data_IF_913837480272
#
_entry.id   IF_913837480272
#
_cell.length_a   1.000
_cell.length_b   1.000
_cell.length_c   1.000
_cell.angle_alpha   90.00
_cell.angle_beta   90.00
_cell.angle_gamma   90.00
#
_symmetry.space_group_name_H-M   'P 1'
#
loop_
_entity.id
_entity.type
_entity.pdbx_description
1 polymer ?
#
# COMPACT_ATOMS: atom_id res chain seq x y z
N UNK A 1 -4.10 -55.22 -5.86
CA UNK A 1 -4.90 -55.70 -6.20
C UNK A 1 -6.42 -55.02 -5.89
N UNK A 2 -6.72 -54.50 -7.13
CA UNK A 2 -8.08 -54.13 -7.87
C UNK A 2 -8.33 -52.47 -6.91
N UNK A 3 -7.70 -51.95 -8.61
CA UNK A 3 -7.93 -50.33 -8.63
C UNK A 3 -9.39 -50.53 -9.09
N UNK A 4 -10.71 -50.60 -8.04
CA UNK A 4 -11.99 -50.46 -8.76
C UNK A 4 -12.32 -49.08 -9.30
N UNK A 5 -12.11 -48.67 -10.81
CA UNK A 5 -11.94 -48.07 -11.21
C UNK A 5 -13.60 -47.18 -10.75
N UNK A 6 -14.10 -46.10 -10.08
CA UNK A 6 -14.73 -45.55 -9.84
C UNK A 6 -15.14 -44.67 -11.42
N UNK A 7 -16.16 -45.49 -12.03
CA UNK A 7 -16.74 -45.02 -13.45
C UNK A 7 -17.81 -43.97 -13.01
N UNK A 8 -17.90 -43.11 -12.08
CA UNK A 8 -18.73 -42.17 -12.00
C UNK A 8 -18.29 -40.75 -13.06
N UNK A 9 -18.32 -40.74 -14.36
CA UNK A 9 -18.53 -39.73 -14.87
C UNK A 9 -17.90 -38.33 -14.85
N UNK A 10 -16.65 -38.50 -15.84
CA UNK A 10 -15.57 -37.31 -15.61
C UNK A 10 -16.17 -36.55 -17.10
N UNK A 11 -17.44 -36.74 -17.25
CA UNK A 11 -18.02 -36.18 -18.69
C UNK A 11 -19.18 -35.07 -18.30
N UNK A 12 -19.68 -34.81 -17.15
CA UNK A 12 -20.20 -33.99 -17.46
C UNK A 12 -19.89 -32.65 -16.51
N UNK A 13 -18.83 -32.31 -16.78
CA UNK A 13 -18.22 -31.36 -16.28
C UNK A 13 -19.91 -29.66 -16.38
N UNK A 14 -19.30 -29.54 -15.20
CA UNK A 14 -20.53 -27.87 -14.93
C UNK A 14 -20.97 -27.08 -15.90
N UNK A 15 -21.86 -27.52 -16.38
CA UNK A 15 -22.88 -27.01 -16.78
C UNK A 15 -23.35 -26.13 -15.39
N UNK A 16 -22.76 -25.10 -15.31
CA UNK A 16 -23.59 -23.98 -14.33
C UNK A 16 -24.73 -23.89 -14.85
N UNK A 17 -25.92 -24.52 -13.99
CA UNK A 17 -27.68 -24.01 -14.56
C UNK A 17 -27.16 -22.55 -15.36
N UNK A 18 -27.76 -22.24 -16.30
CA UNK A 18 -27.88 -20.90 -17.45
C UNK A 18 -28.52 -20.28 -16.33
N UNK A 19 -27.68 -19.01 -16.02
CA UNK A 19 -27.58 -17.86 -15.15
C UNK A 19 -28.87 -17.76 -14.76
N UNK A 20 -28.81 -17.73 -13.25
CA UNK A 20 -30.49 -17.31 -12.71
C UNK A 20 -30.73 -16.48 -12.84
N UNK A 21 -30.78 -15.52 -14.21
CA UNK A 21 -31.26 -14.33 -14.38
C UNK A 21 -31.96 -14.81 -16.31
N UNK A 22 -31.46 -16.08 -16.60
CA UNK A 22 -32.12 -15.86 -18.06
C UNK A 22 -33.64 -15.92 -17.75
N UNK A 23 -34.28 -16.03 -19.02
CA UNK A 23 -35.73 -16.44 -19.77
C UNK A 23 -35.62 -17.78 -19.03
N UNK A 24 -37.23 -18.42 -18.94
CA UNK A 24 -37.32 -19.59 -18.56
C UNK A 24 -37.59 -20.59 -19.96
N UNK A 25 -36.73 -21.68 -20.41
CA UNK A 25 -37.03 -22.56 -21.35
C UNK A 25 -38.60 -23.18 -21.18
N UNK A 26 -38.90 -22.41 -22.77
CA UNK A 26 -40.76 -22.46 -22.50
C UNK A 26 -41.02 -24.32 -21.83
N UNK A 27 -40.13 -25.17 -22.70
CA UNK A 27 -40.32 -26.76 -22.83
C UNK A 27 -40.43 -27.30 -21.52
N UNK A 28 -39.67 -27.42 -20.56
CA UNK A 28 -40.00 -27.94 -18.91
C UNK A 28 -41.37 -27.03 -18.42
N UNK A 29 -41.93 -25.79 -18.59
CA UNK A 29 -42.84 -25.31 -18.27
C UNK A 29 -44.23 -25.42 -18.74
N UNK A 30 -44.31 -26.15 -20.34
CA UNK A 30 -45.08 -26.42 -21.07
C UNK A 30 -45.40 -28.07 -20.96
N UNK A 31 -44.86 -28.63 -19.79
CA UNK A 31 -44.69 -30.05 -20.08
C UNK A 31 -45.97 -30.17 -18.24
N UNK A 32 -46.68 -29.29 -17.79
CA UNK A 32 -47.64 -28.77 -16.78
C UNK A 32 -48.18 -27.71 -17.52
N UNK A 33 -48.27 -26.65 -18.53
CA UNK A 33 -49.22 -25.84 -18.72
C UNK A 33 -49.73 -25.75 -20.21
N UNK A 34 -50.29 -25.59 -21.15
CA UNK A 34 -50.84 -25.20 -22.20
C UNK A 34 -50.06 -24.31 -22.76
N UNK A 35 -50.31 -24.39 -24.27
CA UNK A 35 -49.19 -23.69 -25.25
C UNK A 35 -49.99 -21.81 -25.22
N UNK A 36 -51.19 -21.86 -24.73
CA UNK A 36 -51.98 -20.64 -24.63
C UNK A 36 -51.67 -20.23 -23.80
N UNK A 37 -51.26 -20.84 -22.31
CA UNK A 37 -51.17 -20.27 -20.79
C UNK A 37 -50.07 -19.36 -20.88
N UNK A 38 -49.25 -19.57 -21.91
CA UNK A 38 -47.91 -19.08 -21.67
C UNK A 38 -47.29 -18.03 -22.84
N UNK A 39 -48.68 -17.82 -24.15
CA UNK A 39 -48.38 -17.28 -25.18
C UNK A 39 -48.06 -16.11 -24.90
N UNK A 40 -48.78 -14.91 -24.49
CA UNK A 40 -48.45 -13.59 -23.66
C UNK A 40 -47.49 -13.54 -22.60
N UNK A 41 -46.58 -14.61 -22.42
CA UNK A 41 -45.29 -14.47 -21.36
C UNK A 41 -44.38 -14.55 -22.37
N UNK A 42 -44.23 -14.89 -23.61
CA UNK A 42 -43.15 -15.16 -24.30
C UNK A 42 -42.09 -13.76 -24.83
N UNK A 43 -40.60 -13.76 -23.97
CA UNK A 43 -39.70 -12.83 -24.36
C UNK A 43 -39.21 -12.49 -26.30
N UNK A 44 -40.07 -11.74 -26.62
CA UNK A 44 -39.45 -11.72 -27.91
C UNK A 44 -38.30 -11.71 -28.70
N UNK A 45 -37.29 -11.78 -27.42
CA UNK A 45 -35.64 -11.39 -27.92
C UNK A 45 -35.57 -12.81 -27.70
N UNK A 46 -35.52 -13.56 -27.26
CA UNK A 46 -35.16 -15.35 -26.86
C UNK A 46 -36.05 -16.24 -27.12
N UNK A 47 -37.16 -15.71 -27.06
CA UNK A 47 -38.49 -16.96 -27.54
C UNK A 47 -38.99 -17.50 -26.11
N UNK A 48 -38.33 -17.57 -24.86
CA UNK A 48 -38.45 -18.19 -23.84
C UNK A 48 -39.65 -17.44 -23.40
N UNK A 49 -40.18 -18.13 -21.78
CA UNK A 49 -40.48 -17.52 -21.00
C UNK A 49 -40.10 -16.56 -20.32
N UNK A 50 -40.77 -15.28 -20.41
CA UNK A 50 -40.15 -14.33 -20.01
C UNK A 50 -39.78 -14.48 -18.55
N UNK A 51 -38.36 -14.02 -18.16
CA UNK A 51 -37.77 -14.15 -16.07
C UNK A 51 -37.78 -12.53 -16.28
N UNK A 52 -38.23 -12.08 -15.28
CA UNK A 52 -38.58 -10.59 -15.05
C UNK A 52 -38.99 -9.86 -15.95
N UNK A 53 -40.02 -10.19 -16.48
CA UNK A 53 -40.58 -9.25 -17.44
C UNK A 53 -40.41 -7.76 -17.61
N UNK A 54 -40.47 -7.26 -18.28
CA UNK A 54 -40.32 -6.04 -18.82
C UNK A 54 -41.28 -5.71 -20.16
N UNK A 55 -41.98 -4.71 -20.20
CA UNK A 55 -42.95 -4.20 -21.13
C UNK A 55 -42.37 -3.44 -21.90
N UNK A 56 -42.58 -3.21 -23.45
CA UNK A 56 -42.98 -1.99 -24.45
C UNK A 56 -43.54 -1.57 -24.66
N UNK A 57 -43.75 -0.11 -23.96
CA UNK A 57 -44.29 1.17 -24.14
C UNK A 57 -44.25 1.87 -25.47
N UNK A 58 -43.67 1.63 -26.41
CA UNK A 58 -43.27 2.38 -27.32
C UNK A 58 -44.80 3.36 -28.15
N UNK A 59 -44.72 4.33 -28.39
CA UNK A 59 -45.81 4.88 -28.84
C UNK A 59 -46.03 4.47 -30.36
N UNK A 60 -45.22 4.19 -30.92
CA UNK A 60 -45.05 3.40 -32.37
C UNK A 60 -45.82 1.83 -32.40
N UNK A 61 -46.22 1.63 -31.02
CA UNK A 61 -46.46 -0.03 -31.24
C UNK A 61 -48.16 0.26 -30.04
N UNK A 62 -48.75 1.15 -30.01
CA UNK A 62 -50.00 1.45 -29.35
C UNK A 62 -50.97 0.60 -29.47
N UNK A 63 -51.14 0.67 -31.42
CA UNK A 63 -51.75 -0.42 -31.89
C UNK A 63 -51.83 -1.77 -32.63
N UNK A 64 -50.28 -2.21 -31.70
CA UNK A 64 -50.30 -4.04 -31.58
C UNK A 64 -51.15 -4.36 -30.33
N UNK A 65 -51.98 -5.21 -30.73
CA UNK A 65 -52.92 -6.10 -30.07
C UNK A 65 -52.07 -6.90 -29.20
N UNK A 66 -50.36 -7.21 -29.92
CA UNK A 66 -50.02 -8.14 -29.14
C UNK A 66 -49.01 -8.46 -28.03
N UNK A 67 -49.16 -9.03 -26.86
CA UNK A 67 -48.28 -8.64 -25.43
C UNK A 67 -46.64 -8.49 -26.02
N UNK A 68 -46.31 -7.32 -25.74
CA UNK A 68 -44.78 -6.91 -26.14
C UNK A 68 -43.98 -6.97 -25.15
N UNK A 69 -43.47 -8.01 -24.37
CA UNK A 69 -42.52 -8.68 -23.54
C UNK A 69 -41.05 -9.03 -23.55
N UNK A 70 -40.34 -8.66 -22.68
CA UNK A 70 -38.96 -9.16 -23.05
C UNK A 70 -38.51 -9.84 -21.86
N UNK A 71 -37.48 -10.42 -21.49
CA UNK A 71 -36.50 -10.56 -20.40
C UNK A 71 -36.04 -9.75 -19.84
N UNK A 72 -35.94 -8.85 -18.72
CA UNK A 72 -35.30 -7.59 -18.37
C UNK A 72 -33.52 -8.14 -18.40
N UNK A 73 -33.15 -9.21 -18.32
CA UNK A 73 -31.70 -9.74 -18.73
C UNK A 73 -31.27 -9.79 -20.30
N UNK A 74 -32.31 -10.27 -21.09
CA UNK A 74 -32.44 -10.02 -22.34
C UNK A 74 -32.26 -8.59 -22.93
N UNK A 75 -33.18 -7.97 -22.33
CA UNK A 75 -32.91 -6.74 -22.95
C UNK A 75 -32.25 -5.63 -22.11
N UNK A 76 -31.24 -5.87 -20.98
CA UNK A 76 -30.05 -5.46 -21.01
C UNK A 76 -28.89 -5.56 -21.97
N UNK A 77 -29.04 -7.52 -22.03
CA UNK A 77 -27.92 -7.41 -23.22
C UNK A 77 -28.52 -7.24 -25.03
N UNK A 78 -29.05 -6.72 -24.96
CA UNK A 78 -29.67 -6.03 -26.27
C UNK A 78 -28.92 -5.08 -26.17
N UNK A 79 -29.49 -4.06 -25.62
CA UNK A 79 -29.23 -2.81 -25.55
C UNK A 79 -27.79 -2.39 -25.41
N UNK A 80 -26.58 -3.49 -24.38
CA UNK A 80 -25.51 -3.41 -24.82
C UNK A 80 -25.05 -3.54 -25.87
N UNK A 81 -25.63 -3.99 -26.51
CA UNK A 81 -24.86 -4.82 -28.47
C UNK A 81 -25.62 -3.31 -29.18
N UNK A 82 -27.03 -3.30 -28.91
CA UNK A 82 -27.47 -1.67 -29.73
C UNK A 82 -28.21 -1.04 -29.00
N UNK A 83 -27.14 0.51 -28.55
CA UNK A 83 -27.89 1.18 -27.59
C UNK A 83 -28.99 2.23 -28.19
N UNK A 84 -30.03 2.39 -27.75
CA UNK A 84 -31.46 3.14 -27.98
C UNK A 84 -32.40 2.29 -29.46
N UNK A 85 -31.91 0.93 -29.51
CA UNK A 85 -32.87 0.56 -30.41
C UNK A 85 -34.20 -0.46 -30.00
N UNK A 86 -35.19 -0.72 -30.34
CA UNK A 86 -36.39 -0.93 -29.84
C UNK A 86 -36.15 -2.77 -30.27
N UNK A 87 -36.35 -3.92 -29.55
CA UNK A 87 -36.50 -4.98 -30.10
C UNK A 87 -37.54 -5.49 -31.09
N UNK A 88 -38.26 -4.61 -31.12
CA UNK A 88 -39.74 -4.63 -32.15
C UNK A 88 -39.46 -4.12 -33.23
N UNK A 89 -39.42 -3.13 -33.86
CA UNK A 89 -38.85 -2.58 -35.16
C UNK A 89 -38.02 -1.04 -34.92
N UNK A 90 -36.88 -0.50 -35.64
CA UNK A 90 -36.34 0.27 -35.68
C UNK A 90 -36.74 1.86 -35.16
N UNK A 91 -36.68 2.44 -33.94
CA UNK A 91 -37.07 3.67 -33.83
C UNK A 91 -35.85 4.12 -32.74
N UNK A 92 -35.79 4.98 -32.08
CA UNK A 92 -34.91 5.72 -31.12
C UNK A 92 -36.01 6.01 -29.67
N UNK A 93 -35.52 6.15 -28.76
CA UNK A 93 -36.33 6.80 -27.48
C UNK A 93 -37.22 5.79 -26.87
N UNK A 94 -36.92 3.99 -27.15
CA UNK A 94 -37.91 3.15 -26.56
C UNK A 94 -38.10 3.60 -24.79
N UNK A 95 -39.50 3.07 -24.36
CA UNK A 95 -39.59 2.81 -23.83
C UNK A 95 -39.99 1.59 -23.21
N UNK A 96 -39.58 1.71 -21.71
CA UNK A 96 -39.82 0.13 -21.07
C UNK A 96 -40.44 0.17 -19.57
N UNK A 97 -41.26 -0.76 -19.32
CA UNK A 97 -41.56 -0.24 -17.89
C UNK A 97 -41.71 -1.89 -16.98
N UNK A 98 -41.37 -2.31 -16.29
CA UNK A 98 -41.88 -3.33 -15.39
C UNK A 98 -43.22 -3.72 -15.43
N UNK A 99 -43.64 -4.90 -15.96
CA UNK A 99 -45.61 -5.69 -15.85
C UNK A 99 -44.80 -6.57 -14.39
N UNK A 100 -45.40 -5.72 -13.48
CA UNK A 100 -45.66 -6.36 -12.02
C UNK A 100 -46.57 -7.60 -12.57
N UNK A 101 -47.48 -7.27 -12.78
CA UNK A 101 -49.00 -8.30 -12.96
C UNK A 101 -48.43 -9.39 -13.89
N UNK A 102 -47.76 -9.05 -14.45
CA UNK A 102 -47.23 -10.25 -15.73
C UNK A 102 -46.26 -11.30 -14.97
N UNK A 103 -45.47 -10.63 -14.55
CA UNK A 103 -44.24 -11.53 -13.10
C UNK A 103 -45.24 -12.11 -12.20
N UNK A 104 -46.53 -11.47 -11.55
CA UNK A 104 -47.45 -12.59 -11.02
C UNK A 104 -47.94 -13.61 -11.54
N UNK A 105 -48.50 -13.49 -12.71
CA UNK A 105 -48.63 -14.60 -13.63
C UNK A 105 -48.35 -15.69 -14.05
N UNK A 106 -46.90 -15.22 -14.46
CA UNK A 106 -45.97 -16.46 -14.65
C UNK A 106 -45.01 -16.92 -13.66
N UNK A 107 -44.93 -16.18 -12.46
CA UNK A 107 -44.78 -17.09 -10.70
C UNK A 107 -45.85 -18.13 -10.59
N UNK A 108 -46.84 -17.76 -11.09
CA UNK A 108 -48.32 -18.88 -10.92
C UNK A 108 -48.34 -20.35 -12.05
N UNK A 109 -47.10 -19.70 -12.95
CA UNK A 109 -47.48 -21.47 -13.58
C UNK A 109 -46.85 -22.67 -13.57
N UNK A 110 -47.23 -23.54 -13.91
CA UNK A 110 -46.92 -25.15 -12.90
C UNK A 110 -45.57 -25.34 -13.85
N UNK A 111 -44.59 -26.03 -12.90
CA UNK A 111 -43.36 -26.41 -13.82
C UNK A 111 -42.44 -27.30 -13.01
N UNK A 112 -41.98 -28.34 -13.89
CA UNK A 112 -41.10 -29.32 -13.39
C UNK A 112 -39.81 -28.87 -13.16
N UNK A 113 -38.97 -29.79 -12.08
CA UNK A 113 -37.75 -29.53 -12.17
C UNK A 113 -37.10 -28.97 -13.31
N UNK A 114 -36.31 -28.22 -14.11
CA UNK A 114 -35.54 -28.14 -14.90
C UNK A 114 -34.26 -28.88 -14.81
N UNK A 115 -33.81 -29.26 -13.52
CA UNK A 115 -32.88 -30.54 -13.86
C UNK A 115 -33.26 -31.88 -14.39
N UNK A 116 -34.14 -32.30 -14.01
CA UNK A 116 -34.94 -33.26 -14.33
C UNK A 116 -35.17 -33.51 -15.79
N UNK A 117 -35.49 -32.31 -16.14
CA UNK A 117 -36.01 -32.33 -17.72
C UNK A 117 -34.86 -32.79 -18.53
N UNK A 118 -33.62 -32.09 -17.99
CA UNK A 118 -32.19 -31.90 -18.84
C UNK A 118 -31.65 -33.12 -18.82
N UNK A 119 -31.97 -34.12 -17.76
CA UNK A 119 -31.45 -35.13 -17.45
C UNK A 119 -32.71 -36.40 -18.13
N UNK A 120 -33.60 -36.16 -18.30
CA UNK A 120 -34.52 -37.06 -19.36
C UNK A 120 -34.35 -36.86 -21.02
N UNK A 121 -34.01 -35.14 -21.57
CA UNK A 121 -33.42 -34.99 -22.80
C UNK A 121 -32.19 -35.74 -23.03
N UNK A 122 -31.41 -36.36 -22.30
CA UNK A 122 -29.86 -36.39 -22.70
C UNK A 122 -30.30 -38.15 -22.41
N UNK A 123 -32.01 -39.15 -21.78
CA UNK A 123 -31.77 -40.38 -22.05
C UNK A 123 -31.98 -40.87 -23.29
N UNK A 124 -32.79 -40.00 -23.94
CA UNK A 124 -33.32 -40.34 -25.35
C UNK A 124 -32.18 -40.79 -26.25
N UNK A 125 -31.52 -40.50 -26.18
CA UNK A 125 -30.17 -41.07 -26.52
C UNK A 125 -29.58 -42.98 -26.99
N UNK A 126 -29.33 -43.53 -25.43
CA UNK A 126 -29.03 -44.61 -25.20
C UNK A 126 -29.95 -45.38 -24.51
N UNK A 127 -30.60 -45.94 -25.78
CA UNK A 127 -31.27 -47.70 -25.02
C UNK A 127 -30.61 -48.36 -24.56
N UNK A 128 -31.08 -49.07 -23.75
CA UNK A 128 -30.37 -49.74 -23.06
C UNK A 128 -29.84 -50.57 -21.60
N UNK A 129 -29.33 -49.23 -21.03
CA UNK A 129 -29.30 -49.36 -19.34
C UNK A 129 -30.37 -48.71 -18.48
N UNK A 130 -31.01 -49.98 -17.75
CA UNK A 130 -31.39 -49.72 -16.49
C UNK A 130 -30.66 -49.49 -15.46
N UNK A 131 -30.14 -48.47 -15.51
CA UNK A 131 -29.20 -48.13 -14.26
C UNK A 131 -30.34 -47.07 -13.59
N UNK A 132 -30.78 -47.40 -12.39
CA UNK A 132 -32.12 -46.63 -11.38
C UNK A 132 -31.40 -45.71 -11.40
N UNK A 133 -31.86 -44.46 -12.18
CA UNK A 133 -31.07 -43.05 -11.38
C UNK A 133 -32.20 -42.60 -11.10
N UNK A 134 -31.58 -41.75 -9.77
CA UNK A 134 -32.40 -41.00 -9.24
C UNK A 134 -32.90 -40.00 -10.15
N UNK A 135 -34.43 -39.78 -9.74
CA UNK A 135 -35.46 -38.50 -10.36
C UNK A 135 -35.81 -37.67 -9.33
N UNK A 136 -36.09 -36.76 -9.85
CA UNK A 136 -36.30 -35.33 -8.93
C UNK A 136 -37.60 -35.49 -9.16
N UNK A 137 -38.77 -35.53 -8.67
CA UNK A 137 -40.48 -35.72 -8.62
C UNK A 137 -40.94 -34.07 -8.35
N UNK A 138 -40.18 -33.05 -8.29
CA UNK A 138 -40.56 -31.66 -7.72
C UNK A 138 -41.57 -31.16 -9.17
N UNK A 139 -42.73 -30.81 -8.80
CA UNK A 139 -43.72 -30.14 -9.65
C UNK A 139 -44.34 -28.98 -8.76
N UNK A 140 -44.45 -27.97 -9.34
CA UNK A 140 -44.79 -26.54 -8.51
C UNK A 140 -44.74 -25.60 -9.48
N UNK A 141 -45.18 -24.33 -8.53
CA UNK A 141 -44.93 -22.79 -9.32
C UNK A 141 -43.61 -22.24 -9.40
N UNK A 142 -43.25 -21.79 -10.50
CA UNK A 142 -42.20 -20.60 -10.98
C UNK A 142 -41.72 -20.19 -9.99
N UNK A 143 -42.33 -19.17 -9.30
CA UNK A 143 -41.42 -18.53 -8.27
C UNK A 143 -41.02 -20.02 -7.03
N UNK A 144 -41.05 -21.10 -6.88
CA UNK A 144 -40.10 -21.73 -5.86
C UNK A 144 -38.98 -22.43 -6.41
N UNK A 145 -38.90 -22.10 -8.17
CA UNK A 145 -37.73 -23.34 -8.70
C UNK A 145 -36.38 -22.65 -8.06
N UNK A 146 -35.99 -21.57 -8.27
CA UNK A 146 -34.32 -21.58 -7.57
C UNK A 146 -34.50 -22.05 -6.34
N UNK A 147 -35.50 -21.57 -5.35
CA UNK A 147 -35.39 -22.20 -3.85
C UNK A 147 -35.35 -23.80 -3.87
N UNK A 148 -36.29 -24.70 -4.63
CA UNK A 148 -35.60 -25.63 -4.92
C UNK A 148 -34.84 -26.23 -5.72
N UNK A 149 -34.04 -25.39 -6.46
CA UNK A 149 -32.89 -25.68 -7.48
C UNK A 149 -31.18 -25.85 -6.54
N UNK A 150 -31.71 -24.63 -5.48
CA UNK A 150 -30.36 -24.37 -4.41
C UNK A 150 -30.27 -25.34 -3.68
N UNK A 151 -31.50 -25.23 -2.56
CA UNK A 151 -32.17 -26.01 -1.45
C UNK A 151 -32.15 -27.36 -1.17
N UNK A 152 -33.64 -28.06 -2.35
CA UNK A 152 -33.88 -29.65 -2.11
C UNK A 152 -33.60 -30.28 -3.05
N UNK A 153 -32.88 -29.42 -4.44
CA UNK A 153 -33.13 -30.39 -5.49
C UNK A 153 -31.99 -31.77 -5.36
N UNK A 154 -32.58 -33.00 -5.59
CA UNK A 154 -32.01 -34.16 -5.25
C UNK A 154 -30.53 -34.27 -6.39
N UNK A 155 -31.39 -33.41 -7.30
CA UNK A 155 -29.87 -33.35 -8.91
C UNK A 155 -28.98 -32.85 -8.80
N UNK A 156 -29.26 -32.07 -7.46
CA UNK A 156 -27.95 -31.42 -7.53
C UNK A 156 -26.79 -31.42 -7.01
N UNK A 157 -25.57 -31.54 -7.95
CA UNK A 157 -24.44 -32.06 -8.10
C UNK A 157 -23.77 -31.31 -6.96
N UNK A 158 -22.99 -31.85 -5.79
CA UNK A 158 -22.59 -31.33 -4.78
C UNK A 158 -21.01 -32.01 -4.39
N UNK A 159 -19.83 -31.32 -4.06
CA UNK A 159 -18.85 -31.63 -3.70
C UNK A 159 -18.93 -32.42 -2.14
N UNK A 160 -17.81 -33.53 -2.00
CA UNK A 160 -17.68 -34.13 -1.00
C UNK A 160 -17.36 -33.14 0.15
N UNK A 161 -18.17 -33.65 1.39
CA UNK A 161 -17.63 -32.74 2.57
C UNK A 161 -15.80 -33.01 2.91
N UNK A 162 -15.46 -34.07 2.11
CA UNK A 162 -14.08 -34.08 2.91
C UNK A 162 -13.17 -33.33 1.90
N UNK A 163 -13.91 -32.74 0.56
CA UNK A 163 -12.89 -32.06 -0.58
C UNK A 163 -11.43 -30.94 0.43
N UNK A 164 -12.14 -30.28 1.41
CA UNK A 164 -10.52 -29.62 2.22
C UNK A 164 -9.47 -30.51 2.44
N UNK A 165 -9.80 -31.93 2.59
CA UNK A 165 -8.31 -32.97 2.66
C UNK A 165 -8.56 -33.69 2.02
N UNK A 166 -8.71 -33.46 0.75
CA UNK A 166 -8.15 -33.89 -0.78
C UNK A 166 -9.18 -34.98 -1.37
N UNK A 167 -10.46 -35.22 -0.75
CA UNK A 167 -11.55 -35.70 -1.63
C UNK A 167 -12.21 -35.07 -2.60
N UNK A 168 -11.63 -35.33 -3.69
CA UNK A 168 -12.30 -34.62 -5.03
C UNK A 168 -13.53 -35.15 -5.47
N UNK A 169 -14.24 -35.94 -4.99
CA UNK A 169 -15.82 -36.85 -5.52
C UNK A 169 -16.71 -35.75 -5.36
N UNK A 170 -17.35 -35.56 -6.92
CA UNK A 170 -18.45 -34.75 -7.21
C UNK A 170 -19.63 -35.81 -7.35
N UNK A 171 -20.80 -35.86 -6.43
CA UNK A 171 -21.72 -36.61 -6.91
C UNK A 171 -23.14 -35.71 -6.84
N UNK A 172 -24.24 -36.72 -7.47
CA UNK A 172 -26.04 -35.62 -6.87
C UNK A 172 -26.07 -35.95 -5.37
N UNK A 173 -26.85 -34.52 -4.94
CA UNK A 173 -26.88 -34.69 -3.38
C UNK A 173 -27.66 -35.55 -2.81
N UNK A 174 -28.78 -36.43 -3.84
CA UNK A 174 -29.46 -37.82 -3.25
C UNK A 174 -28.31 -38.92 -2.68
N UNK A 175 -26.95 -39.06 -3.63
CA UNK A 175 -26.38 -39.76 -3.44
C UNK A 175 -24.99 -39.73 -2.20
N UNK A 176 -24.64 -38.63 -1.64
CA UNK A 176 -23.97 -37.93 -1.02
C UNK A 176 -23.66 -38.88 0.04
N UNK A 177 -24.61 -39.44 1.00
CA UNK A 177 -24.78 -39.97 1.78
C UNK A 177 -23.95 -41.79 1.80
N UNK A 178 -24.44 -42.04 0.58
CA UNK A 178 -24.36 -43.15 -0.01
C UNK A 178 -22.70 -43.16 0.19
N UNK A 179 -22.12 -42.25 -0.95
CA UNK A 179 -20.95 -42.04 -0.86
C UNK A 179 -19.74 -41.93 0.00
N UNK A 180 -20.29 -40.91 1.27
CA UNK A 180 -19.94 -40.83 2.64
C UNK A 180 -19.54 -42.16 3.57
N UNK A 181 -20.61 -43.05 3.09
CA UNK A 181 -20.90 -44.20 4.16
C UNK A 181 -19.98 -45.09 3.66
N UNK A 182 -19.82 -45.32 2.13
CA UNK A 182 -19.25 -46.19 1.08
C UNK A 182 -17.81 -46.30 1.46
N UNK A 183 -17.09 -44.47 1.33
CA UNK A 183 -15.80 -44.03 1.31
C UNK A 183 -15.58 -43.59 2.86
N UNK A 184 -15.73 -44.05 3.83
CA UNK A 184 -15.68 -43.69 5.48
C UNK A 184 -14.13 -44.07 5.47
N UNK A 185 -13.49 -45.30 5.80
CA UNK A 185 -12.10 -45.41 5.56
C UNK A 185 -11.41 -44.56 5.17
N UNK A 186 -11.16 -44.16 3.80
CA UNK A 186 -10.84 -43.39 2.67
C UNK A 186 -10.72 -41.47 3.56
N UNK A 187 -12.18 -41.69 3.94
CA UNK A 187 -12.05 -39.94 4.52
C UNK A 187 -11.63 -40.04 5.51
N UNK A 188 -11.17 -41.18 6.85
CA UNK A 188 -10.44 -41.41 7.88
C UNK A 188 -9.14 -40.91 7.72
N UNK A 189 -8.58 -41.92 6.82
CA UNK A 189 -7.25 -41.87 6.21
C UNK A 189 -6.67 -40.41 5.79
N UNK A 190 -7.50 -39.99 4.96
CA UNK A 190 -7.20 -38.14 4.40
C UNK A 190 -6.91 -37.42 5.49
N UNK A 191 -8.25 -37.49 6.34
CA UNK A 191 -8.30 -36.77 7.84
C UNK A 191 -7.01 -36.46 8.98
N UNK A 192 -6.75 -38.16 9.07
CA UNK A 192 -5.60 -38.78 9.56
C UNK A 192 -4.02 -38.40 9.24
N UNK A 193 -4.00 -38.07 7.43
CA UNK A 193 -2.89 -37.48 7.01
C UNK A 193 -2.42 -36.29 7.00
N UNK A 194 -3.54 -35.71 7.10
CA UNK A 194 -3.97 -33.96 7.26
C UNK A 194 -3.31 -33.71 8.31
N UNK A 195 -3.61 -34.16 9.66
CA UNK A 195 -3.66 -34.21 11.49
C UNK A 195 -1.91 -34.38 11.52
N UNK A 196 -1.40 -35.36 10.35
CA UNK A 196 0.09 -36.11 10.66
C UNK A 196 1.03 -34.71 9.99
N UNK A 197 0.53 -34.03 8.89
CA UNK A 197 0.72 -33.27 8.34
C UNK A 197 0.94 -31.82 9.18
N UNK A 198 -0.29 -31.53 10.12
CA UNK A 198 0.01 -30.40 10.53
C UNK A 198 0.78 -30.56 11.94
N UNK A 199 0.62 -31.86 12.66
CA UNK A 199 1.47 -32.27 14.26
C UNK A 199 3.15 -31.63 13.85
N UNK A 200 3.33 -32.20 12.49
CA UNK A 200 4.87 -31.99 11.89
C UNK A 200 5.28 -30.46 11.56
N UNK A 201 4.44 -30.14 11.38
CA UNK A 201 4.50 -28.43 10.96
C UNK A 201 4.75 -27.55 11.86
N UNK A 202 3.64 -27.93 13.05
CA UNK A 202 4.02 -27.47 14.11
C UNK A 202 5.29 -27.12 14.83
N UNK A 203 5.83 -27.90 15.23
CA UNK A 203 7.30 -27.82 15.80
C UNK A 203 8.20 -26.91 14.68
N UNK A 204 8.27 -26.91 13.63
CA UNK A 204 8.79 -26.02 12.89
C UNK A 204 8.13 -25.12 12.32
N UNK A 205 6.98 -24.50 12.97
CA UNK A 205 6.65 -23.01 12.93
C UNK A 205 7.24 -22.98 14.26
N UNK A 206 6.54 -23.08 15.65
CA UNK A 206 7.59 -22.89 16.96
C UNK A 206 9.18 -22.24 16.70
N UNK A 207 9.25 -23.15 16.05
CA UNK A 207 10.91 -23.21 16.57
C UNK A 207 11.17 -21.48 15.22
N UNK A 208 10.56 -21.56 14.23
CA UNK A 208 10.88 -20.23 13.07
C UNK A 208 9.98 -18.83 13.87
N UNK A 209 8.94 -19.23 15.16
CA UNK A 209 8.92 -18.10 15.59
C UNK A 209 9.78 -17.46 16.97
N UNK A 210 10.62 -18.69 17.42
CA UNK A 210 11.70 -18.24 18.00
C UNK A 210 12.59 -18.07 17.55
N UNK A 211 13.09 -18.30 16.59
CA UNK A 211 14.31 -17.51 15.35
C UNK A 211 14.23 -15.90 14.89
N UNK A 212 12.32 -15.73 14.94
CA UNK A 212 12.17 -14.51 14.46
C UNK A 212 12.01 -13.61 15.33
N UNK A 213 11.83 -14.16 16.83
CA UNK A 213 11.82 -12.85 18.52
C UNK A 213 13.41 -12.75 18.36
N UNK A 214 14.49 -13.66 18.10
CA UNK A 214 15.44 -13.39 18.33
C UNK A 214 16.45 -12.88 17.43
N UNK A 215 15.93 -12.85 16.12
CA UNK A 215 16.34 -11.53 15.06
C UNK A 215 15.54 -9.97 15.13
N UNK A 216 14.69 -10.36 15.76
CA UNK A 216 14.19 -8.84 16.22
C UNK A 216 14.71 -8.54 17.40
N UNK A 217 15.26 -8.92 18.33
CA UNK A 217 15.95 -8.19 19.74
C UNK A 217 17.56 -8.06 18.96
N UNK A 218 18.06 -8.64 18.43
CA UNK A 218 19.19 -8.35 17.56
C UNK A 218 19.29 -7.13 16.92
N UNK A 219 17.78 -6.81 16.27
CA UNK A 219 17.97 -5.85 15.31
C UNK A 219 17.66 -4.32 16.18
N UNK A 220 16.88 -4.43 17.81
CA UNK A 220 16.88 -3.47 18.45
C UNK A 220 18.47 -3.12 19.01
N UNK A 221 18.94 -4.01 19.57
CA UNK A 221 20.63 -4.17 19.38
C UNK A 221 21.45 -2.90 18.60
N UNK A 222 21.26 -3.86 17.53
CA UNK A 222 21.57 -3.30 16.15
C UNK A 222 21.51 -1.22 16.32
N UNK A 223 20.17 -1.06 16.49
CA UNK A 223 19.38 0.21 16.32
C UNK A 223 20.25 1.05 17.35
N UNK A 224 20.21 0.24 18.43
CA UNK A 224 20.99 0.91 19.97
C UNK A 224 22.15 1.54 19.23
N UNK A 225 23.35 0.73 19.30
CA UNK A 225 24.42 0.63 18.70
C UNK A 225 24.22 2.02 17.76
N UNK A 226 23.59 1.94 16.83
CA UNK A 226 23.62 2.89 15.60
C UNK A 226 23.68 3.95 15.83
N UNK A 227 22.91 4.36 17.16
CA UNK A 227 22.35 5.38 17.84
C UNK A 227 23.51 6.33 18.65
N UNK A 228 24.36 5.43 19.41
CA UNK A 228 25.25 5.76 20.23
C UNK A 228 26.80 5.91 19.58
N UNK A 229 26.93 5.26 18.25
CA UNK A 229 27.77 5.46 16.90
C UNK A 229 27.57 7.27 17.15
N UNK A 230 26.32 7.29 16.55
CA UNK A 230 25.92 8.48 15.67
C UNK A 230 26.26 9.69 17.05
N UNK A 231 26.35 9.57 18.57
CA UNK A 231 26.49 10.53 19.44
C UNK A 231 27.67 10.53 19.21
N UNK A 232 28.49 9.66 19.38
CA UNK A 232 30.09 9.38 19.51
C UNK A 232 30.83 10.33 18.30
N UNK A 233 30.33 10.07 17.03
CA UNK A 233 30.79 10.91 15.68
C UNK A 233 30.52 12.52 16.00
N UNK A 234 29.24 12.87 16.18
CA UNK A 234 28.79 14.23 16.54
C UNK A 234 29.87 14.76 17.88
N UNK A 235 29.80 13.77 18.84
CA UNK A 235 31.18 14.49 19.81
C UNK A 235 32.43 14.79 19.42
N UNK A 236 32.79 13.72 18.45
CA UNK A 236 34.16 13.78 17.76
C UNK A 236 34.46 15.19 17.08
N UNK A 237 33.05 14.94 15.93
CA UNK A 237 32.97 16.86 15.40
C UNK A 237 33.20 17.86 16.76
N UNK A 238 32.29 17.61 17.25
CA UNK A 238 32.10 18.98 17.82
C UNK A 238 33.97 19.25 18.59
N UNK A 239 34.58 18.29 19.56
CA UNK A 239 35.99 18.40 20.00
C UNK A 239 36.84 18.60 19.01
N UNK A 240 36.90 18.21 17.23
CA UNK A 240 37.68 19.01 16.59
C UNK A 240 37.35 20.00 16.51
N UNK A 241 36.04 20.56 15.79
CA UNK A 241 36.04 22.25 15.84
C UNK A 241 36.41 23.25 17.17
N UNK A 242 36.72 22.30 18.65
CA UNK A 242 36.89 22.95 19.49
C UNK A 242 38.58 23.34 19.19
N UNK A 243 39.11 22.19 18.67
CA UNK A 243 40.25 22.39 18.58
C UNK A 243 40.61 23.03 17.69
N UNK A 244 40.07 23.32 16.89
CA UNK A 244 40.46 24.41 15.61
C UNK A 244 40.34 25.51 16.03
N UNK A 245 39.05 26.13 16.57
CA UNK A 245 39.38 27.45 17.66
C UNK A 245 39.90 27.28 18.48
N UNK A 246 40.37 26.66 19.32
CA UNK A 246 41.37 26.81 20.51
C UNK A 246 43.00 27.19 19.66
N UNK A 247 43.34 26.36 18.45
CA UNK A 247 44.51 27.28 17.77
C UNK A 247 44.45 27.76 16.72
N UNK A 248 43.44 28.69 16.99
CA UNK A 248 43.15 29.57 15.85
C UNK A 248 43.23 31.37 16.78
N UNK A 249 42.63 30.67 18.12
CA UNK A 249 42.66 32.33 19.24
C UNK A 249 44.42 32.02 19.98
N UNK A 250 44.73 30.80 19.84
CA UNK A 250 46.31 30.91 20.27
C UNK A 250 47.30 31.34 19.31
N UNK A 251 46.98 31.54 18.20
CA UNK A 251 47.98 31.99 16.77
C UNK A 251 47.51 33.51 17.35
N UNK A 252 46.36 33.90 17.06
CA UNK A 252 45.83 35.08 17.64
C UNK A 252 46.77 35.64 19.08
N UNK A 253 46.98 35.74 20.21
CA UNK A 253 47.24 35.28 21.03
C UNK A 253 48.82 35.42 20.79
N UNK A 254 49.73 34.67 20.16
CA UNK A 254 51.06 34.73 19.68
C UNK A 254 51.29 35.82 19.06
N UNK A 255 50.37 36.22 18.34
CA UNK A 255 50.97 37.88 17.29
C UNK A 255 50.26 39.20 18.23
N UNK A 256 49.57 38.81 18.81
CA UNK A 256 49.51 39.79 20.11
C UNK A 256 50.38 39.98 20.89
N UNK A 257 50.86 39.13 21.32
CA UNK A 257 52.46 39.06 21.89
C UNK A 257 53.73 39.49 21.33
N UNK A 258 53.90 39.38 20.04
CA UNK A 258 54.65 39.57 18.83
C UNK A 258 54.44 40.85 19.25
N UNK A 259 53.58 41.45 18.42
CA UNK A 259 53.21 43.05 18.90
C UNK A 259 53.52 43.95 19.95
N UNK A 260 53.15 43.32 20.99
CA UNK A 260 53.93 43.96 22.25
C UNK A 260 55.12 43.70 22.56
N UNK A 261 56.11 42.24 22.37
CA UNK A 261 57.11 42.95 21.78
C UNK A 261 57.78 43.84 21.67
N UNK A 262 57.67 43.71 20.18
CA UNK A 262 57.98 45.14 19.13
C UNK A 262 57.94 46.33 20.08
N UNK A 263 56.61 46.61 19.95
CA UNK A 263 56.25 47.92 20.97
C UNK A 263 57.13 48.11 22.48
N UNK A 264 57.75 47.04 23.20
CA UNK A 264 58.31 47.31 24.49
C UNK A 264 59.71 47.75 23.71
N UNK A 265 60.25 46.99 22.78
CA UNK A 265 61.35 47.31 22.30
C UNK A 265 61.60 48.69 21.55
N UNK A 266 60.40 49.43 21.30
CA UNK A 266 60.10 50.64 20.50
C UNK A 266 60.57 51.70 21.99
N UNK A 267 59.66 51.39 22.89
CA UNK A 267 59.55 51.94 24.35
C UNK A 267 60.78 51.95 24.38
N UNK A 268 61.77 51.28 24.88
CA UNK A 268 63.34 50.89 25.31
C UNK A 268 64.35 51.91 24.13
N UNK A 269 64.12 51.63 23.23
CA UNK A 269 64.94 52.51 22.23
C UNK A 269 64.53 54.11 22.39
N UNK A 270 63.40 54.67 22.67
CA UNK A 270 62.68 55.50 22.74
C UNK A 270 63.29 55.93 23.95
N UNK A 271 63.49 55.28 24.99
CA UNK A 271 64.09 55.50 26.52
C UNK A 271 65.58 56.01 26.10
N UNK A 272 66.59 54.94 25.34
CA UNK A 272 67.59 55.42 25.41
C UNK A 272 68.73 56.58 24.79
N UNK A 273 67.16 56.67 23.57
CA UNK A 273 67.47 57.77 22.79
C UNK A 273 67.14 59.10 24.14
N UNK A 274 66.53 59.21 25.00
CA UNK A 274 66.49 60.57 25.32
C UNK A 274 66.98 60.71 26.82
N UNK A 275 67.36 59.37 27.29
CA UNK A 275 68.73 59.46 28.17
C UNK A 275 70.20 59.86 27.35
N UNK A 276 70.35 59.43 26.48
CA UNK A 276 71.83 59.94 25.14
C UNK A 276 71.18 61.77 24.99
N UNK A 277 70.42 61.85 24.70
CA UNK A 277 70.10 63.55 24.61
C UNK A 277 70.41 64.14 25.78
N UNK A 278 70.21 63.50 26.63
CA UNK A 278 69.94 64.39 28.21
C UNK A 278 71.71 64.29 28.11
N UNK A 279 72.31 63.48 28.55
CA UNK A 279 73.80 63.18 28.83
C UNK A 279 75.06 64.15 28.15
N UNK A 280 74.12 63.75 26.27
CA UNK A 280 75.05 64.90 25.59
C UNK A 280 74.77 66.44 25.59
N UNK A 281 73.36 66.71 26.03
CA UNK A 281 73.60 68.08 26.69
C UNK A 281 73.81 68.63 27.78
N UNK A 282 74.03 67.69 29.05
CA UNK A 282 74.82 67.63 30.20
C UNK A 282 76.13 68.22 29.93
N UNK A 283 76.85 67.16 29.16
CA UNK A 283 78.28 67.41 28.29
C UNK A 283 78.39 68.75 27.65
N UNK A 284 77.94 68.94 27.04
CA UNK A 284 77.87 70.47 26.55
C UNK A 284 78.00 71.58 27.55
N UNK A 285 77.25 71.24 29.00
CA UNK A 285 76.86 72.28 29.94
C UNK A 285 78.34 71.97 30.52
N UNK A 286 78.97 71.13 30.84
CA UNK A 286 80.26 70.88 31.43
C UNK A 286 81.68 71.39 30.81
N UNK A 287 81.29 71.29 29.52
CA UNK A 287 82.33 72.36 28.12
C UNK A 287 82.38 73.63 28.76
N UNK A 288 81.26 74.20 28.85
CA UNK A 288 80.81 75.32 28.89
C UNK A 288 81.44 75.62 29.77
N UNK A 289 81.31 75.00 31.15
CA UNK A 289 81.32 75.28 32.41
C UNK A 289 83.15 75.09 32.51
N UNK A 290 84.19 74.27 32.25
CA UNK A 290 85.14 74.34 32.20
C UNK A 290 85.75 75.80 30.98
N UNK A 291 85.21 76.01 29.93
CA UNK A 291 85.50 77.25 29.19
C UNK A 291 85.29 78.43 30.39
N UNK A 292 84.35 78.42 31.02
CA UNK A 292 84.41 79.77 32.54
C UNK A 292 85.30 79.73 33.16
N UNK A 293 85.60 78.23 33.77
CA UNK A 293 86.55 78.52 34.84
C UNK A 293 87.73 78.67 34.73
N UNK A 294 88.00 78.05 33.13
CA UNK A 294 89.81 78.62 32.49
C UNK A 294 89.69 80.14 32.06
N UNK A 295 88.86 80.69 31.77
CA UNK A 295 88.72 82.01 31.92
C UNK A 295 88.75 82.66 32.93
N UNK A 296 87.97 82.37 33.80
CA UNK A 296 88.28 83.14 35.07
C UNK A 296 90.02 83.08 35.68
N UNK A 297 90.55 81.55 35.70
CA UNK A 297 91.56 81.37 36.32
C UNK A 297 92.64 82.24 35.42
N UNK A 298 92.32 82.99 33.57
CA UNK A 298 93.50 83.45 33.00
C UNK A 298 93.85 84.82 33.68
N UNK A 299 92.60 85.05 33.00
CA UNK A 299 92.00 86.94 34.04
C UNK A 299 92.22 86.89 34.98
N UNK A 300 92.91 85.99 36.06
CA UNK A 300 92.46 86.49 37.30
C UNK A 300 91.44 87.28 38.03
N UNK A 301 90.29 86.46 37.47
CA UNK A 301 89.18 87.50 38.09
C UNK A 301 88.61 86.71 39.30
N UNK A 302 88.39 87.55 40.47
CA UNK A 302 87.51 87.17 41.69
C UNK A 302 86.16 86.49 41.59
N UNK A 303 86.43 85.36 42.04
CA UNK A 303 84.78 84.96 41.91
C UNK A 303 83.99 86.07 42.76
N UNK A 304 83.05 86.52 42.24
CA UNK A 304 81.94 87.66 42.96
C UNK A 304 82.45 89.24 42.45
N UNK A 305 83.24 89.53 41.25
CA UNK A 305 83.43 90.88 40.63
C UNK A 305 82.17 91.35 39.52
N UNK A 306 81.41 90.02 39.27
CA UNK A 306 80.06 90.47 38.29
C UNK A 306 79.36 89.61 39.03
N UNK A 307 78.15 90.12 39.64
CA UNK A 307 76.78 88.69 39.83
C UNK A 307 76.68 87.88 38.55
N UNK A 308 76.05 87.04 38.40
CA UNK A 308 75.72 86.25 37.33
C UNK A 308 76.25 85.87 35.92
N UNK A 309 77.78 86.24 36.23
CA UNK A 309 78.85 85.99 34.78
C UNK A 309 78.31 85.15 34.13
N UNK A 310 77.85 84.18 34.68
CA UNK A 310 77.96 82.79 33.89
C UNK A 310 76.84 82.54 33.17
N UNK A 311 75.66 83.26 33.94
CA UNK A 311 74.48 83.31 33.19
C UNK A 311 74.22 83.82 32.10
N UNK A 312 75.30 84.90 31.98
CA UNK A 312 75.59 86.15 30.60
C UNK A 312 76.15 85.03 29.63
N UNK A 313 77.08 84.66 29.85
CA UNK A 313 78.00 83.44 28.95
C UNK A 313 77.32 82.47 28.36
N UNK A 314 76.32 81.72 28.96
CA UNK A 314 75.56 80.76 28.92
C UNK A 314 74.42 81.15 27.58
N UNK A 315 74.12 82.65 28.23
CA UNK A 315 72.94 83.75 27.38
C UNK A 315 73.65 83.30 25.62
N UNK A 316 74.75 83.81 25.73
CA UNK A 316 75.48 84.70 25.14
C UNK A 316 76.06 83.11 24.07
N UNK A 317 76.41 81.75 24.18
CA UNK A 317 77.17 80.92 23.57
C UNK A 317 75.54 80.01 22.94
N UNK A 318 74.30 80.41 23.90
CA UNK A 318 73.12 80.01 23.16
C UNK A 318 72.88 80.77 21.96
N UNK A 319 72.81 81.77 21.92
CA UNK A 319 72.80 82.37 20.39
C UNK A 319 73.39 82.10 19.21
N UNK A 320 74.04 81.20 19.09
CA UNK A 320 74.90 80.05 18.21
C UNK A 320 74.32 79.29 18.00
#
# INVERSE_FOLDING_TARGET
>A
MEEEKSKCSMKMALKSIPQQHSCFEKKWILQLNQQEDINDFICLICKQVANSPMEIDCPQHKDMDESLIVGENCLKQFLSQKPNSCPVKHHDNCLYSQNWLMKRYINELDAICPRQFEQEQQQGYEEGKTTRFVSCNFKGKVKHIDYHLENSCCLQMVKCWFEPFGCNHLCLKSTIHDHLTSNMKLHFDLVIKSFDTLQQTIPQYQKLNLENEKLKMELQLKGKKDEEIADLKQQLEQYQKNNLQLNFAHKTTLAEMEKLKKDNEIQKIKQKMQVNLNSSMNSKEEEIQIIIHHWIRTFNIKLGWIKDFDKIVVNYVSLF
#
